data_IF_027747089301
#
_entry.id   IF_027747089301
#
_cell.length_a   1.000
_cell.length_b   1.000
_cell.length_c   1.000
_cell.angle_alpha   90.00
_cell.angle_beta   90.00
_cell.angle_gamma   90.00
#
_symmetry.space_group_name_H-M   'P 1'
#
loop_
_entity.id
_entity.type
_entity.pdbx_description
1 polymer ?
#
# COMPACT_ATOMS: atom_id res chain seq x y z
N UNK A 1 3.74 10.30 24.56
CA UNK A 1 2.10 9.77 24.56
C UNK A 1 2.07 9.00 23.22
N UNK A 2 0.98 8.11 23.40
CA UNK A 2 0.44 7.02 22.65
C UNK A 2 -0.58 8.28 21.78
N UNK A 3 -0.40 8.04 20.53
CA UNK A 3 -1.32 8.89 19.32
C UNK A 3 -2.66 7.57 19.02
N UNK A 4 -3.76 8.52 20.40
CA UNK A 4 -5.34 7.89 20.02
C UNK A 4 -5.75 8.48 18.63
N UNK A 5 -6.12 7.48 17.84
CA UNK A 5 -7.43 7.66 16.74
C UNK A 5 -8.60 8.18 17.21
N UNK A 6 -9.53 9.17 16.34
CA UNK A 6 -10.40 9.02 16.60
C UNK A 6 -11.57 8.24 16.48
N UNK A 7 -11.28 7.48 15.04
CA UNK A 7 -12.04 6.39 14.76
C UNK A 7 -11.28 4.99 14.48
N UNK A 8 -12.19 3.99 14.24
CA UNK A 8 -12.10 2.34 14.30
C UNK A 8 -12.56 2.11 13.47
N UNK A 9 -12.23 0.54 13.26
CA UNK A 9 -13.32 -0.13 11.94
C UNK A 9 -14.26 -0.15 12.22
N UNK A 10 -15.39 0.18 13.12
CA UNK A 10 -16.74 -0.26 12.86
C UNK A 10 -17.10 1.46 13.11
N UNK A 11 -16.31 1.99 12.19
CA UNK A 11 -16.71 3.93 11.51
C UNK A 11 -16.82 3.80 9.82
N UNK A 12 -16.06 2.44 9.24
CA UNK A 12 -16.50 1.83 7.86
C UNK A 12 -17.24 1.33 7.74
N UNK A 13 -18.22 1.11 6.38
CA UNK A 13 -19.34 0.63 6.01
C UNK A 13 -18.65 0.12 4.86
N UNK A 14 -18.62 -1.37 4.65
CA UNK A 14 -18.82 -1.67 3.11
C UNK A 14 -19.75 -2.12 2.53
N UNK A 15 -20.43 -1.34 1.50
CA UNK A 15 -21.86 -1.17 1.03
C UNK A 15 -21.66 -2.44 -0.34
N UNK A 16 -20.77 -2.64 -0.70
CA UNK A 16 -20.79 -3.77 -2.04
C UNK A 16 -18.97 -4.01 -2.41
N UNK A 17 -18.97 -4.98 -2.46
CA UNK A 17 -17.44 -5.13 -3.09
C UNK A 17 -17.14 -5.96 -4.61
N UNK A 18 -16.38 -5.54 -5.58
CA UNK A 18 -16.33 -6.69 -6.33
C UNK A 18 -14.86 -6.82 -6.84
N UNK A 19 -14.48 -7.30 -7.98
CA UNK A 19 -13.25 -7.82 -8.54
C UNK A 19 -13.16 -6.88 -10.15
N UNK A 20 -12.36 -5.73 -9.90
CA UNK A 20 -11.86 -5.18 -11.14
C UNK A 20 -11.20 -5.30 -12.15
N UNK A 21 -10.20 -6.04 -11.51
CA UNK A 21 -8.78 -6.79 -12.27
C UNK A 21 -8.71 -7.83 -11.54
N UNK A 22 -7.96 -8.99 -11.65
CA UNK A 22 -7.55 -10.05 -11.58
C UNK A 22 -6.45 -10.71 -12.12
N UNK A 23 -4.95 -10.51 -11.84
CA UNK A 23 -4.06 -11.10 -12.60
C UNK A 23 -2.70 -11.59 -11.44
N UNK A 24 -1.35 -11.10 -11.76
CA UNK A 24 -0.43 -11.36 -10.59
C UNK A 24 -0.87 -10.24 -9.53
N UNK A 25 -0.91 -9.28 -9.53
CA UNK A 25 -2.24 -8.15 -8.81
C UNK A 25 -3.54 -8.48 -8.88
N UNK A 26 -4.29 -7.57 -7.92
CA UNK A 26 -5.48 -7.46 -8.06
C UNK A 26 -6.12 -6.25 -7.84
N UNK A 27 -7.04 -5.82 -8.19
CA UNK A 27 -7.61 -4.23 -7.91
C UNK A 27 -9.28 -4.68 -7.35
N UNK A 28 -9.95 -4.44 -6.13
CA UNK A 28 -11.14 -4.75 -5.87
C UNK A 28 -11.40 -3.37 -5.66
N UNK A 29 -12.27 -3.08 -6.15
CA UNK A 29 -14.06 -1.91 -6.20
C UNK A 29 -15.06 -2.37 -5.04
N UNK A 30 -14.25 -1.37 -4.08
CA UNK A 30 -15.19 -1.02 -2.92
C UNK A 30 -16.70 0.29 -2.82
N UNK A 31 -17.42 -0.44 -2.38
CA UNK A 31 -18.14 0.81 -2.55
C UNK A 31 -18.45 1.27 -1.08
N UNK A 32 -17.95 2.19 -0.51
CA UNK A 32 -18.21 2.55 1.01
C UNK A 32 -18.44 3.51 1.37
N UNK A 33 -19.02 4.14 2.92
CA UNK A 33 -18.83 4.88 3.74
C UNK A 33 -18.29 4.73 4.94
N UNK A 34 -17.72 5.97 5.32
CA UNK A 34 -17.11 6.37 6.51
C UNK A 34 -17.64 7.13 7.56
N UNK A 35 -17.58 7.28 8.41
CA UNK A 35 -17.53 8.38 9.24
C UNK A 35 -16.96 9.21 8.84
N UNK A 36 -17.52 10.56 9.04
CA UNK A 36 -17.17 11.85 9.23
C UNK A 36 -17.00 12.68 10.42
N UNK A 37 -15.86 13.63 10.80
CA UNK A 37 -15.55 14.19 11.95
C UNK A 37 -17.00 14.45 12.69
N UNK A 38 -17.96 15.24 11.91
CA UNK A 38 -19.40 15.72 12.56
C UNK A 38 -20.34 14.60 13.38
N UNK A 39 -19.89 13.36 13.32
CA UNK A 39 -20.10 11.65 13.80
C UNK A 39 -21.08 11.90 12.47
N UNK A 40 -21.32 12.09 11.15
CA UNK A 40 -22.05 11.63 10.41
C UNK A 40 -21.58 10.60 9.67
N UNK A 41 -22.22 10.03 8.34
CA UNK A 41 -21.85 8.87 7.50
C UNK A 41 -21.48 10.24 6.25
N UNK A 42 -20.09 9.83 5.79
CA UNK A 42 -19.94 10.25 4.55
C UNK A 42 -21.06 9.57 3.63
N UNK A 43 -21.36 10.41 2.44
CA UNK A 43 -21.98 9.72 1.37
C UNK A 43 -21.04 8.39 0.47
N UNK A 44 -22.28 7.64 0.29
CA UNK A 44 -21.40 6.18 -0.66
C UNK A 44 -20.11 6.79 -1.79
N UNK A 45 -18.86 6.20 -1.36
CA UNK A 45 -17.89 6.30 -2.10
C UNK A 45 -17.42 5.17 -2.89
N UNK A 46 -16.58 5.26 -4.63
CA UNK A 46 -16.07 4.33 -4.82
C UNK A 46 -14.43 4.50 -4.53
N UNK A 47 -14.25 3.13 -4.31
CA UNK A 47 -12.58 3.22 -4.29
C UNK A 47 -11.77 2.00 -4.31
N UNK A 48 -11.12 2.34 -5.30
CA UNK A 48 -10.09 1.12 -5.87
C UNK A 48 -9.11 0.54 -4.86
N UNK A 49 -8.83 -0.40 -4.64
CA UNK A 49 -7.70 -1.00 -3.63
C UNK A 49 -6.89 -1.78 -4.36
N UNK A 50 -5.72 -1.57 -4.56
CA UNK A 50 -4.52 -2.64 -5.47
C UNK A 50 -4.01 -3.07 -4.13
N UNK A 51 -4.38 -4.44 -4.34
CA UNK A 51 -3.78 -5.76 -3.72
C UNK A 51 -2.74 -6.32 -4.85
N UNK A 52 -1.45 -6.60 -3.69
CA UNK A 52 -0.53 -7.17 -3.91
C UNK A 52 0.16 -7.64 -3.22
N UNK A 53 -0.34 -8.21 -2.05
CA UNK A 53 0.01 -9.10 -0.70
C UNK A 53 1.11 -8.41 0.18
N UNK A 54 1.56 -8.96 0.76
CA UNK A 54 2.13 -8.30 2.15
C UNK A 54 3.51 -8.36 1.45
N UNK A 55 4.45 -7.90 2.26
CA UNK A 55 6.25 -7.50 1.46
C UNK A 55 7.01 -7.28 3.08
N UNK A 56 7.88 -7.91 3.10
CA UNK A 56 8.94 -7.50 4.09
C UNK A 56 10.49 -7.24 3.17
N UNK A 57 11.24 -6.10 4.02
CA UNK A 57 12.23 -5.71 3.70
C UNK A 57 12.92 -6.10 5.05
N UNK A 58 14.09 -6.48 4.97
CA UNK A 58 15.43 -6.62 5.41
C UNK A 58 16.73 -5.70 4.93
N UNK A 59 17.21 -4.68 5.70
CA UNK A 59 18.61 -3.91 5.60
C UNK A 59 19.76 -4.94 6.45
N UNK A 60 20.43 -5.80 5.62
CA UNK A 60 21.63 -6.02 6.45
C UNK A 60 22.49 -5.37 6.78
N UNK A 61 23.33 -5.29 7.70
CA UNK A 61 24.64 -4.61 8.20
C UNK A 61 25.79 -5.16 8.68
N UNK A 62 26.72 -5.14 7.94
CA UNK A 62 28.09 -5.83 8.14
C UNK A 62 29.20 -4.30 9.29
N UNK A 63 29.06 -4.73 10.72
CA UNK A 63 29.94 -4.20 11.32
C UNK A 63 31.37 -4.48 10.97
N UNK A 64 31.87 -4.82 10.68
CA UNK A 64 33.47 -5.20 10.72
C UNK A 64 33.79 -4.21 9.43
N UNK A 65 32.92 -3.75 8.20
CA UNK A 65 33.40 -3.57 7.02
C UNK A 65 32.06 -1.44 7.17
N UNK A 66 31.44 -1.72 8.26
CA UNK A 66 30.54 -0.38 8.21
C UNK A 66 29.58 -0.40 7.06
N UNK A 67 29.26 -1.25 6.29
CA UNK A 67 28.65 -1.42 5.06
C UNK A 67 27.45 -1.67 5.32
N UNK A 68 26.50 -1.30 4.18
CA UNK A 68 25.36 -2.13 4.27
C UNK A 68 25.37 -2.70 2.90
N UNK A 69 24.46 -4.35 3.19
CA UNK A 69 24.44 -4.71 2.00
C UNK A 69 22.96 -4.49 1.28
N UNK A 70 23.06 -4.25 -0.29
CA UNK A 70 21.86 -3.95 -1.22
C UNK A 70 21.53 -5.20 -2.45
N UNK A 71 20.92 -4.67 -2.99
CA UNK A 71 20.91 -5.89 -4.25
C UNK A 71 19.98 -4.80 -5.53
N UNK A 72 20.86 -5.57 -6.41
CA UNK A 72 20.49 -4.65 -7.55
C UNK A 72 19.53 -5.40 -8.37
N UNK A 73 18.26 -4.70 -8.63
CA UNK A 73 16.91 -5.39 -9.46
C UNK A 73 16.53 -4.80 -10.50
N UNK A 74 15.95 -5.28 -11.72
CA UNK A 74 15.06 -5.27 -12.49
C UNK A 74 13.85 -4.51 -12.17
N UNK A 75 13.31 -3.32 -11.81
CA UNK A 75 12.15 -2.85 -11.78
C UNK A 75 11.30 -2.16 -13.44
N UNK A 76 10.22 -2.79 -13.74
CA UNK A 76 9.75 -2.24 -15.34
C UNK A 76 9.01 -1.22 -15.22
N UNK A 77 8.62 -0.93 -14.03
CA UNK A 77 7.65 0.61 -13.08
C UNK A 77 9.06 1.58 -13.04
N UNK A 78 10.65 1.29 -13.45
CA UNK A 78 11.21 2.62 -13.43
C UNK A 78 11.75 2.74 -15.28
N UNK A 79 11.05 2.13 -15.92
CA UNK A 79 11.50 2.29 -17.40
C UNK A 79 11.65 3.41 -17.89
N UNK A 80 10.55 4.62 -17.09
CA UNK A 80 9.66 5.56 -17.76
C UNK A 80 10.68 6.70 -16.88
N UNK A 81 11.00 6.20 -15.83
CA UNK A 81 11.77 7.54 -15.14
C UNK A 81 13.01 7.64 -14.80
N UNK A 82 13.75 6.61 -15.20
CA UNK A 82 15.29 6.80 -14.86
C UNK A 82 15.83 6.49 -15.98
N UNK A 83 17.42 6.25 -16.42
CA UNK A 83 17.78 6.10 -17.44
C UNK A 83 18.23 4.52 -17.56
N UNK A 84 18.10 4.00 -16.69
CA UNK A 84 18.19 2.53 -15.96
C UNK A 84 16.78 1.95 -15.52
N UNK A 85 16.53 0.80 -15.52
CA UNK A 85 15.24 0.05 -14.46
C UNK A 85 16.08 -0.46 -13.77
N UNK A 86 17.10 -0.63 -13.75
CA UNK A 86 18.09 -1.28 -12.80
C UNK A 86 18.22 -0.64 -11.96
N UNK A 87 17.30 -1.15 -10.09
CA UNK A 87 17.68 -0.49 -8.52
C UNK A 87 17.96 -0.58 -7.92
N UNK A 88 18.85 0.04 -7.16
CA UNK A 88 19.59 -0.40 -5.35
C UNK A 88 18.26 -0.58 -4.37
N UNK A 89 18.21 -1.77 -3.76
CA UNK A 89 16.68 -2.00 -2.95
C UNK A 89 17.84 -2.76 -2.13
N UNK A 90 16.80 -3.28 -0.58
CA UNK A 90 16.83 -3.61 0.23
C UNK A 90 16.81 -5.32 -0.17
#
# INVERSE_FOLDING_TARGET
MPLELTFGADDVRVLSEEMAYQGYFSVRKLTLQYRAFDGGWVEPQVREVFERGDAVGVLPYDPLSDSLVMIEQFRPGAMRASDSPWMLEL
#
